data_IF_664459867822
#
_entry.id   IF_664459867822
#
_cell.length_a   1.000
_cell.length_b   1.000
_cell.length_c   1.000
_cell.angle_alpha   90.00
_cell.angle_beta   90.00
_cell.angle_gamma   90.00
#
_symmetry.space_group_name_H-M   'P 1'
#
loop_
_entity.id
_entity.type
_entity.pdbx_description
1 polymer ?
#
# COMPACT_ATOMS: atom_id res chain seq x y z
N UNK A 1 26.32 -7.25 -16.04
CA UNK A 1 25.22 -6.59 -16.13
C UNK A 1 24.09 -7.66 -16.46
N UNK A 2 23.33 -8.29 -15.58
CA UNK A 2 22.07 -8.83 -15.85
C UNK A 2 20.95 -8.24 -16.05
N UNK A 3 20.24 -8.49 -17.65
CA UNK A 3 18.67 -8.16 -17.74
C UNK A 3 17.93 -8.98 -16.57
N UNK A 4 17.45 -7.51 -16.16
CA UNK A 4 16.50 -7.58 -15.15
C UNK A 4 15.03 -7.86 -16.45
N UNK A 5 14.62 -8.91 -16.94
CA UNK A 5 13.27 -8.55 -17.73
C UNK A 5 12.64 -9.51 -16.51
N UNK A 6 11.26 -8.23 -16.33
CA UNK A 6 10.48 -8.30 -15.33
C UNK A 6 9.55 -9.49 -15.30
N UNK A 7 9.95 -10.57 -14.68
CA UNK A 7 9.14 -11.66 -14.59
C UNK A 7 7.88 -11.06 -14.75
N UNK A 8 7.17 -11.79 -15.95
CA UNK A 8 5.34 -11.98 -15.54
C UNK A 8 4.89 -12.27 -14.37
N UNK A 9 3.75 -11.78 -13.60
CA UNK A 9 2.90 -12.07 -12.25
C UNK A 9 1.90 -13.12 -13.05
N UNK A 10 2.06 -14.03 -11.98
CA UNK A 10 1.42 -15.23 -12.63
C UNK A 10 -0.19 -15.12 -12.57
N UNK A 11 -0.90 -15.21 -13.66
CA UNK A 11 -2.17 -14.53 -14.06
C UNK A 11 -2.61 -16.25 -13.43
N UNK A 12 -3.80 -16.05 -12.26
CA UNK A 12 -4.83 -16.68 -11.63
C UNK A 12 -5.57 -17.69 -12.74
N UNK A 13 -5.13 -19.13 -12.71
CA UNK A 13 -6.22 -19.98 -13.51
C UNK A 13 -7.78 -20.23 -13.16
N UNK A 14 -8.54 -20.37 -14.05
CA UNK A 14 -10.21 -20.44 -14.24
C UNK A 14 -10.20 -20.93 -12.81
N UNK A 15 -10.78 -20.73 -11.66
CA UNK A 15 -11.42 -21.16 -10.49
C UNK A 15 -10.17 -21.03 -9.40
N UNK A 16 -9.36 -20.40 -9.54
CA UNK A 16 -8.01 -20.09 -8.19
C UNK A 16 -8.77 -18.42 -8.23
N UNK A 17 -8.52 -18.61 -6.84
CA UNK A 17 -8.95 -17.30 -6.66
C UNK A 17 -8.15 -16.54 -5.06
N UNK A 18 -7.81 -15.79 -5.02
CA UNK A 18 -6.85 -15.36 -3.82
C UNK A 18 -8.32 -15.36 -2.56
N UNK A 19 -7.79 -15.54 -1.53
CA UNK A 19 -8.74 -15.87 -0.45
C UNK A 19 -8.95 -14.03 0.13
N UNK A 20 -9.94 -14.01 0.62
CA UNK A 20 -10.20 -12.78 1.60
C UNK A 20 -9.07 -12.50 2.43
N UNK A 21 -8.78 -11.16 2.10
CA UNK A 21 -7.59 -10.64 3.14
C UNK A 21 -8.35 -9.46 3.97
N UNK A 22 -7.90 -9.53 5.62
CA UNK A 22 -8.40 -8.47 6.27
C UNK A 22 -7.06 -8.42 7.02
N UNK A 23 -6.64 -6.97 7.19
CA UNK A 23 -5.05 -6.80 8.21
C UNK A 23 -5.39 -5.20 8.88
N UNK A 24 -5.50 -5.29 9.76
CA UNK A 24 -4.99 -3.74 10.30
C UNK A 24 -4.04 -3.75 11.16
N UNK A 25 -3.53 -2.68 11.43
CA UNK A 25 -2.33 -2.23 11.76
C UNK A 25 -2.03 -0.60 11.99
N UNK A 26 -1.76 -0.73 13.49
CA UNK A 26 -1.45 0.44 14.30
C UNK A 26 -0.22 1.45 13.70
N UNK A 27 -0.33 2.13 13.53
CA UNK A 27 0.56 3.70 12.82
C UNK A 27 1.39 4.16 14.16
N UNK A 28 2.55 4.21 14.25
CA UNK A 28 3.37 5.00 15.00
C UNK A 28 4.03 6.22 14.30
N UNK A 29 4.79 6.84 15.61
CA UNK A 29 5.72 8.00 15.14
C UNK A 29 6.42 8.06 16.62
N UNK A 30 7.88 8.27 16.48
CA UNK A 30 8.85 8.27 17.51
C UNK A 30 8.66 7.20 18.82
N UNK A 31 7.64 6.05 18.99
CA UNK A 31 7.39 5.10 19.52
C UNK A 31 5.76 5.32 19.86
N UNK A 32 5.18 6.60 19.80
CA UNK A 32 4.07 6.92 20.07
C UNK A 32 3.00 6.77 18.96
N UNK A 33 1.63 5.69 19.31
CA UNK A 33 0.26 5.57 18.56
C UNK A 33 0.12 6.64 18.24
N UNK A 34 -0.20 6.67 17.02
CA UNK A 34 -0.74 8.17 16.27
C UNK A 34 -1.27 7.31 15.58
N UNK A 35 -1.91 6.56 14.96
CA UNK A 35 -3.02 5.92 13.80
C UNK A 35 -3.62 4.74 13.69
N UNK A 36 -4.06 4.23 12.88
CA UNK A 36 -4.85 2.90 12.29
C UNK A 36 -4.16 3.09 10.86
N UNK A 37 -4.50 1.77 10.19
CA UNK A 37 -4.53 1.55 8.95
C UNK A 37 -4.91 0.02 8.81
N UNK A 38 -6.17 -0.03 7.86
CA UNK A 38 -7.03 -1.17 7.68
C UNK A 38 -7.18 -1.02 6.38
N UNK A 39 -6.28 -2.52 5.97
CA UNK A 39 -6.70 -3.25 4.57
C UNK A 39 -7.54 -4.38 4.59
N UNK A 40 -7.61 -4.05 3.32
CA UNK A 40 -8.86 -5.44 2.63
C UNK A 40 -8.80 -5.82 1.53
N UNK A 41 -8.80 -7.23 1.10
CA UNK A 41 -8.54 -7.37 -0.33
C UNK A 41 -9.51 -8.64 -0.50
N UNK A 42 -10.10 -8.80 -1.59
CA UNK A 42 -11.61 -9.80 -2.14
C UNK A 42 -11.71 -9.93 -3.30
N UNK A 43 -12.08 -11.14 -4.11
CA UNK A 43 -12.09 -11.26 -5.08
C UNK A 43 -13.29 -10.36 -5.73
N UNK A 44 -13.72 -10.24 -7.21
CA UNK A 44 -14.43 -9.09 -7.48
C UNK A 44 -14.41 -9.84 -9.15
N UNK A 45 -15.78 -9.53 -9.90
CA UNK A 45 -15.77 -10.06 -11.40
C UNK A 45 -14.89 -9.65 -12.47
N UNK A 46 -14.23 -10.52 -13.06
CA UNK A 46 -12.87 -10.65 -13.77
C UNK A 46 -11.53 -10.22 -12.84
N UNK A 47 -11.46 -9.52 -11.65
CA UNK A 47 -10.44 -9.62 -10.97
C UNK A 47 -10.12 -9.43 -8.98
N UNK A 48 -9.91 -8.42 -8.65
CA UNK A 48 -9.84 -7.94 -7.17
C UNK A 48 -10.21 -6.47 -6.86
N UNK A 49 -10.86 -6.16 -5.90
CA UNK A 49 -10.91 -5.08 -5.45
C UNK A 49 -10.05 -4.66 -3.65
N UNK A 50 -9.12 -4.08 -4.04
CA UNK A 50 -8.57 -3.56 -3.04
C UNK A 50 -8.83 -2.86 -2.23
N UNK A 51 -8.95 -2.27 -0.85
CA UNK A 51 -9.07 -0.77 -0.22
C UNK A 51 -8.27 -1.00 0.87
N UNK A 52 -7.86 0.32 1.43
CA UNK A 52 -7.14 0.67 2.43
C UNK A 52 -7.43 2.16 3.22
N UNK A 53 -7.56 1.97 4.68
CA UNK A 53 -7.77 3.64 4.75
C UNK A 53 -7.40 3.16 5.90
N UNK A 54 -6.95 4.56 6.35
CA UNK A 54 -5.81 5.05 7.51
C UNK A 54 -6.57 6.57 8.27
N UNK A 55 -6.42 6.51 9.63
CA UNK A 55 -6.45 7.71 10.41
C UNK A 55 -5.18 8.01 10.79
N UNK A 56 -4.56 9.01 10.90
CA UNK A 56 -3.43 9.16 11.69
C UNK A 56 -3.57 10.68 12.20
N UNK A 57 -3.24 11.04 13.57
CA UNK A 57 -3.45 12.19 14.64
C UNK A 57 -1.62 12.89 14.96
N UNK A 58 -1.52 13.48 14.24
CA UNK A 58 -0.21 14.20 14.52
C UNK A 58 -0.42 15.91 14.79
N UNK A 59 0.56 16.15 15.15
CA UNK A 59 1.24 17.58 15.63
C UNK A 59 2.45 17.92 14.58
N UNK A 60 1.40 19.24 14.12
CA UNK A 60 2.79 19.64 13.19
C UNK A 60 2.97 21.24 13.44
N UNK A 61 4.38 21.38 14.02
CA UNK A 61 4.41 22.90 14.71
C UNK A 61 3.26 22.95 15.83
N UNK A 62 3.72 22.01 16.90
CA UNK A 62 2.19 22.49 17.73
C UNK A 62 0.70 22.39 17.71
N UNK A 63 0.62 22.32 16.18
CA UNK A 63 -1.23 22.22 15.70
C UNK A 63 -1.19 20.68 15.71
N UNK A 64 -2.38 20.04 16.21
CA UNK A 64 -3.23 19.26 15.52
C UNK A 64 -3.84 18.87 14.49
N UNK A 65 -2.82 17.78 13.80
CA UNK A 65 -3.40 17.59 12.56
C UNK A 65 -4.25 16.13 12.58
N UNK A 66 -5.68 15.89 12.09
CA UNK A 66 -5.94 14.77 11.38
C UNK A 66 -5.98 14.61 10.55
N UNK A 67 -5.18 13.36 9.54
CA UNK A 67 -5.00 12.99 8.25
C UNK A 67 -5.84 11.74 8.49
N UNK A 68 -7.06 12.05 7.30
CA UNK A 68 -7.95 10.65 6.48
C UNK A 68 -7.44 10.22 5.26
N UNK A 69 -6.42 8.65 5.37
CA UNK A 69 -6.11 8.47 3.51
C UNK A 69 -7.29 6.84 3.45
N UNK A 70 -7.85 7.01 2.24
CA UNK A 70 -8.65 6.09 1.80
C UNK A 70 -8.27 5.74 0.18
N UNK A 71 -8.12 4.69 -0.09
CA UNK A 71 -7.56 4.30 -1.24
C UNK A 71 -8.51 2.73 -1.67
N UNK A 72 -9.10 3.08 -2.73
CA UNK A 72 -9.84 1.87 -3.28
C UNK A 72 -9.32 1.46 -4.74
N UNK A 73 -8.57 0.06 -4.94
CA UNK A 73 -7.48 0.07 -6.41
C UNK A 73 -8.83 -1.17 -6.95
N UNK A 74 -8.65 -1.64 -8.15
CA UNK A 74 -9.22 -2.65 -8.81
C UNK A 74 -8.08 -2.86 -10.03
N UNK A 75 -7.97 -4.51 -10.20
CA UNK A 75 -7.06 -5.14 -10.69
C UNK A 75 -7.57 -6.12 -11.37
N UNK A 76 -7.67 -6.43 -12.42
CA UNK A 76 -7.53 -7.69 -13.31
C UNK A 76 -7.04 -8.87 -12.50
N UNK A 77 -7.28 -9.83 -13.13
CA UNK A 77 -7.02 -11.29 -12.63
C UNK A 77 -5.35 -11.78 -12.73
N UNK A 78 -5.02 -10.94 -13.61
CA UNK A 78 -3.15 -10.75 -13.52
C UNK A 78 -3.08 -9.72 -12.25
N UNK A 79 -3.37 -9.14 -11.42
CA UNK A 79 -3.51 -8.12 -10.60
C UNK A 79 -3.00 -6.87 -11.28
N UNK A 80 -2.66 -6.43 -12.59
CA UNK A 80 -2.76 -5.33 -12.95
C UNK A 80 -3.72 -4.45 -12.87
N UNK A 81 -3.65 -3.25 -12.33
CA UNK A 81 -3.95 -2.10 -11.77
C UNK A 81 -4.96 -1.79 -13.23
N UNK A 82 -6.39 -1.72 -12.76
CA UNK A 82 -7.63 -1.46 -13.82
C UNK A 82 -8.13 0.20 -13.91
N UNK A 83 -8.46 0.61 -12.45
CA UNK A 83 -8.74 1.82 -11.69
C UNK A 83 -8.86 1.77 -10.41
N UNK A 84 -8.43 2.88 -9.70
CA UNK A 84 -8.69 3.48 -8.25
C UNK A 84 -9.02 4.93 -8.30
N UNK A 85 -9.77 5.13 -6.96
CA UNK A 85 -9.76 6.26 -6.36
C UNK A 85 -8.88 6.93 -4.91
N UNK A 86 -8.43 7.47 -5.05
CA UNK A 86 -7.80 8.07 -3.50
C UNK A 86 -8.56 8.92 -3.04
N UNK A 87 -8.83 8.99 -2.20
CA UNK A 87 -9.31 10.40 -1.37
C UNK A 87 -8.18 10.54 0.01
N UNK A 88 -8.14 11.75 0.39
CA UNK A 88 -7.43 12.63 1.40
C UNK A 88 -8.06 13.50 2.18
N UNK A 89 -8.37 13.54 3.12
CA UNK A 89 -8.91 14.73 3.80
C UNK A 89 -8.17 14.99 5.28
N UNK A 90 -7.75 16.11 5.27
CA UNK A 90 -6.88 16.33 6.51
C UNK A 90 -8.17 18.24 6.88
N UNK A 91 -7.36 18.94 8.05
CA UNK A 91 -8.52 20.35 8.79
C UNK A 91 -8.04 21.37 7.32
N UNK A 92 -6.95 21.00 6.70
CA UNK A 92 -6.56 21.97 5.33
C UNK A 92 -6.24 21.55 4.22
N UNK A 93 -6.31 20.21 3.91
CA UNK A 93 -6.56 19.74 2.52
C UNK A 93 -7.93 18.77 2.36
N UNK A 94 -8.23 18.61 1.31
CA UNK A 94 -9.69 17.82 0.66
C UNK A 94 -9.21 18.03 -1.03
N UNK A 95 -8.35 16.28 -1.01
CA UNK A 95 -8.12 15.89 -2.37
C UNK A 95 -8.87 14.45 -2.91
N UNK A 96 -9.54 14.19 -4.11
CA UNK A 96 -9.46 13.19 -4.66
C UNK A 96 -9.01 12.59 -5.51
N UNK A 97 -8.72 12.00 -6.29
CA UNK A 97 -7.86 11.14 -7.04
C UNK A 97 -8.54 9.77 -7.94
N UNK A 98 -9.27 9.94 -8.97
CA UNK A 98 -9.44 8.91 -9.50
C UNK A 98 -8.57 8.29 -10.75
N UNK A 99 -8.33 7.14 -11.07
CA UNK A 99 -7.43 6.97 -12.45
C UNK A 99 -8.37 5.76 -13.21
N UNK A 100 -8.56 5.98 -14.36
CA UNK A 100 -8.69 4.69 -15.02
C UNK A 100 -7.11 4.31 -15.94
N UNK A 101 -7.34 2.73 -15.99
CA UNK A 101 -5.92 2.28 -16.75
C UNK A 101 -6.10 1.84 -17.93
N UNK A 102 -5.84 2.16 -19.08
CA UNK A 102 -5.65 1.46 -20.60
C UNK A 102 -4.59 1.13 -20.78
N UNK A 103 -4.26 -0.18 -20.62
CA UNK A 103 -2.38 -0.68 -20.82
C UNK A 103 -1.23 0.02 -20.08
N UNK A 104 -0.98 1.01 -20.63
CA UNK A 104 0.07 1.39 -20.44
C UNK A 104 0.00 3.19 -19.57
N UNK A 105 -1.28 3.50 -20.03
CA UNK A 105 -1.69 5.09 -20.06
C UNK A 105 -2.41 4.78 -18.77
N UNK A 106 -2.52 5.64 -17.82
CA UNK A 106 -3.38 6.10 -16.91
C UNK A 106 -4.02 7.89 -17.15
N UNK A 107 -5.06 7.98 -16.98
CA UNK A 107 -5.89 8.71 -16.77
C UNK A 107 -6.47 9.57 -15.43
N UNK A 108 -6.00 10.22 -15.04
CA UNK A 108 -6.12 11.00 -13.47
C UNK A 108 -7.53 11.90 -13.83
N UNK A 109 -8.32 12.11 -13.03
CA UNK A 109 -9.39 12.60 -12.81
C UNK A 109 -8.87 13.53 -11.33
N UNK A 110 -8.76 14.74 -10.93
CA UNK A 110 -8.41 15.29 -9.55
C UNK A 110 -8.76 16.30 -9.46
N UNK A 111 -9.77 15.78 -8.09
CA UNK A 111 -10.48 16.62 -7.69
C UNK A 111 -10.15 17.83 -6.03
N UNK A 112 -9.72 19.25 -6.05
CA UNK A 112 -8.79 19.71 -4.95
C UNK A 112 -9.79 20.97 -5.05
N UNK A 113 -10.11 21.12 -3.87
CA UNK A 113 -10.16 22.94 -3.38
C UNK A 113 -11.17 23.70 -4.36
N UNK A 114 -12.13 22.67 -4.89
CA UNK A 114 -13.41 22.99 -5.48
C UNK A 114 -12.88 23.31 -7.19
N UNK A 115 -11.69 22.66 -7.62
CA UNK A 115 -11.44 22.25 -8.90
C UNK A 115 -10.97 21.19 -9.63
N UNK A 116 -11.68 20.75 -10.69
CA UNK A 116 -11.18 19.25 -11.22
C UNK A 116 -10.17 19.70 -12.88
N UNK A 117 -9.58 18.82 -12.34
CA UNK A 117 -8.12 18.88 -13.37
C UNK A 117 -7.69 17.14 -14.14
N UNK A 118 -7.76 17.60 -15.04
CA UNK A 118 -7.30 15.73 -15.77
C UNK A 118 -5.68 15.86 -16.20
N UNK A 119 -5.24 14.32 -15.74
CA UNK A 119 -3.50 14.66 -16.10
C UNK A 119 -4.09 13.11 -16.74
N UNK A 120 -2.42 12.65 -17.60
CA UNK A 120 -2.45 11.84 -18.24
C UNK A 120 -1.18 11.40 -18.04
N UNK A 121 -0.63 9.94 -17.29
CA UNK A 121 0.30 9.34 -17.35
C UNK A 121 0.61 8.06 -18.00
N UNK A 122 1.93 8.62 -18.52
CA UNK A 122 2.22 7.29 -19.58
C UNK A 122 3.31 6.54 -19.45
N UNK A 123 2.84 5.02 -18.96
CA UNK A 123 3.98 3.99 -18.40
C UNK A 123 4.66 3.34 -19.48
N UNK A 124 5.91 2.50 -19.15
CA UNK A 124 6.35 1.37 -19.99
C UNK A 124 5.69 0.26 -19.76
N UNK A 125 4.97 -0.15 -18.62
CA UNK A 125 4.43 -1.30 -18.48
C UNK A 125 2.89 -1.23 -17.64
N UNK A 126 2.22 -1.99 -17.33
CA UNK A 126 0.92 -1.91 -16.58
C UNK A 126 1.50 -1.83 -15.28
N UNK A 127 0.63 -0.67 -14.64
CA UNK A 127 0.95 0.08 -13.18
C UNK A 127 -0.02 -1.02 -12.16
N UNK A 128 0.52 -0.33 -10.86
CA UNK A 128 0.27 -0.93 -9.78
C UNK A 128 0.28 0.15 -8.76
N UNK A 129 -0.36 -0.06 -7.46
CA UNK A 129 -0.24 0.72 -6.43
C UNK A 129 0.50 0.03 -5.68
N UNK A 130 1.47 0.28 -4.48
CA UNK A 130 1.78 -0.25 -3.33
C UNK A 130 0.71 -1.29 -2.73
N UNK A 131 -0.33 -0.31 -2.15
CA UNK A 131 -1.60 -1.69 -1.55
C UNK A 131 -2.12 -3.16 -2.43
N UNK A 132 -1.46 -2.88 -3.69
CA UNK A 132 -1.69 -4.51 -4.34
C UNK A 132 -0.36 -5.15 -5.14
N UNK A 133 0.81 -5.06 -4.48
CA UNK A 133 1.85 -5.79 -4.52
C UNK A 133 2.12 -6.75 -4.27
N UNK A 134 0.73 -7.18 -3.39
CA UNK A 134 1.18 -8.73 -2.39
C UNK A 134 1.51 -9.94 -3.68
N UNK A 135 0.76 -9.95 -4.56
CA UNK A 135 0.84 -11.20 -5.74
C UNK A 135 2.14 -11.10 -6.02
N UNK A 136 3.09 -10.50 -6.44
CA UNK A 136 4.93 -9.96 -6.71
C UNK A 136 5.45 -10.84 -5.55
N UNK A 137 4.74 -10.72 -4.43
CA UNK A 137 5.60 -11.73 -2.87
C UNK A 137 5.39 -12.87 -3.03
N UNK A 138 4.21 -13.57 -3.67
CA UNK A 138 3.50 -14.72 -2.96
C UNK A 138 3.90 -15.59 -4.52
N UNK A 139 3.71 -15.20 -5.76
CA UNK A 139 3.66 -16.03 -6.69
C UNK A 139 4.99 -16.55 -6.88
N UNK A 140 6.09 -16.24 -6.98
CA UNK A 140 7.33 -16.52 -7.06
C UNK A 140 8.13 -17.21 -5.71
N UNK A 141 7.05 -17.16 -4.58
CA UNK A 141 7.77 -17.50 -3.36
C UNK A 141 8.59 -16.13 -2.67
N UNK A 142 8.68 -16.00 -1.40
CA UNK A 142 10.10 -14.85 -1.00
C UNK A 142 11.40 -16.25 -0.69
N UNK A 143 12.03 -15.54 -1.67
CA UNK A 143 13.48 -16.29 -1.58
C UNK A 143 14.23 -14.89 -1.27
N UNK A 144 15.71 -14.98 -0.20
CA UNK A 144 16.78 -14.20 -0.30
C UNK A 144 17.34 -13.83 -1.65
N UNK A 145 17.40 -12.41 -1.52
CA UNK A 145 18.09 -12.17 -2.52
C UNK A 145 16.99 -11.88 -3.91
N UNK A 146 16.07 -12.18 -3.98
CA UNK A 146 15.04 -12.20 -5.08
C UNK A 146 14.75 -10.34 -5.08
N UNK A 147 14.75 -9.87 -6.62
CA UNK A 147 14.34 -8.73 -6.53
C UNK A 147 13.21 -7.82 -7.56
N UNK A 148 12.09 -7.63 -7.40
CA UNK A 148 11.04 -7.35 -8.21
C UNK A 148 11.09 -5.62 -8.51
N UNK A 149 11.03 -5.07 -9.95
CA UNK A 149 10.69 -3.94 -10.27
C UNK A 149 9.46 -4.01 -11.19
N UNK A 150 8.73 -2.81 -10.54
CA UNK A 150 6.81 -2.44 -10.59
C UNK A 150 6.89 -1.26 -11.25
N UNK A 151 6.18 -0.94 -12.02
CA UNK A 151 5.86 0.38 -12.00
C UNK A 151 4.59 0.83 -10.98
N UNK A 152 5.10 1.76 -10.12
CA UNK A 152 3.83 2.42 -9.74
C UNK A 152 3.49 3.93 -9.89
N UNK A 153 2.08 4.09 -9.45
CA UNK A 153 1.27 5.11 -9.29
C UNK A 153 1.17 5.48 -7.93
N UNK A 154 2.09 7.15 -7.64
CA UNK A 154 2.05 7.49 -6.45
C UNK A 154 0.44 8.31 -6.49
N UNK A 155 -0.82 8.39 -6.23
CA UNK A 155 -1.93 8.78 -6.17
C UNK A 155 -1.66 10.52 -5.54
N UNK A 156 -1.05 10.60 -3.98
CA UNK A 156 -0.59 11.41 -3.74
C UNK A 156 0.21 12.51 -4.07
N UNK A 157 0.95 12.49 -4.78
CA UNK A 157 1.74 13.04 -5.18
C UNK A 157 1.45 13.26 -6.75
N UNK A 158 0.72 12.72 -7.21
CA UNK A 158 0.06 12.97 -9.22
C UNK A 158 1.38 12.14 -9.71
N UNK A 159 2.22 11.54 -9.39
CA UNK A 159 3.14 11.04 -9.84
C UNK A 159 3.48 9.59 -9.88
N UNK A 160 4.24 8.88 -10.91
CA UNK A 160 4.81 7.53 -11.24
C UNK A 160 6.32 7.31 -10.88
N UNK A 161 6.60 6.32 -10.61
CA UNK A 161 8.07 5.57 -9.91
C UNK A 161 8.16 4.15 -10.24
N UNK A 162 9.45 3.96 -10.44
CA UNK A 162 10.21 2.26 -10.33
C UNK A 162 9.94 2.05 -9.62
N UNK A 163 9.20 0.91 -8.89
CA UNK A 163 9.48 0.72 -7.12
C UNK A 163 10.46 -0.71 -7.31
N UNK A 164 11.28 -0.63 -6.81
CA UNK A 164 12.33 -1.90 -6.28
C UNK A 164 11.87 -2.54 -5.09
N UNK A 165 11.81 -3.86 -5.05
CA UNK A 165 11.28 -4.54 -3.91
C UNK A 165 12.80 -5.83 -3.65
N UNK A 166 13.68 -5.91 -2.90
CA UNK A 166 14.47 -6.23 -2.86
C UNK A 166 14.20 -8.04 -1.33
N UNK A 167 14.00 -8.83 -1.51
CA UNK A 167 14.09 -9.62 -0.33
C UNK A 167 15.62 -9.85 -0.02
N UNK A 168 15.65 -9.35 1.68
CA UNK A 168 16.78 -9.21 1.96
C UNK A 168 17.55 -10.16 2.85
N UNK A 169 16.32 -11.22 3.21
CA UNK A 169 15.96 -12.45 4.34
C UNK A 169 15.42 -12.78 4.81
N UNK A 170 15.44 -13.90 5.46
CA UNK A 170 14.42 -14.09 6.89
C UNK A 170 15.46 -13.63 8.07
N UNK A 171 14.53 -13.18 8.79
CA UNK A 171 14.97 -12.64 10.06
C UNK A 171 14.03 -13.08 11.39
N UNK A 172 14.17 -13.22 12.55
CA UNK A 172 13.45 -12.72 13.67
C UNK A 172 12.45 -11.45 14.04
N UNK A 173 11.91 -11.10 14.10
CA UNK A 173 11.11 -9.90 14.66
C UNK A 173 9.98 -9.66 15.80
N UNK A 174 10.16 -8.91 17.04
CA UNK A 174 8.98 -8.53 18.37
C UNK A 174 7.96 -7.94 18.05
N UNK A 175 6.76 -9.12 17.71
CA UNK A 175 5.80 -7.85 18.20
C UNK A 175 4.72 -7.93 18.73
N UNK A 176 4.34 -7.12 19.59
CA UNK A 176 3.46 -7.23 20.83
C UNK A 176 3.95 -8.24 22.03
N UNK A 177 5.21 -8.41 22.13
CA UNK A 177 6.02 -9.38 23.28
C UNK A 177 6.35 -10.94 22.34
N UNK A 178 5.69 -11.24 21.35
CA UNK A 178 5.98 -12.36 20.63
C UNK A 178 7.13 -12.64 19.81
N UNK A 179 7.86 -13.22 19.59
CA UNK A 179 8.74 -13.45 18.49
C UNK A 179 7.94 -14.06 16.93
N UNK A 180 8.28 -14.07 15.74
CA UNK A 180 7.61 -14.01 14.90
C UNK A 180 8.71 -14.36 13.63
N UNK A 181 8.44 -15.02 12.99
CA UNK A 181 9.58 -15.19 11.52
C UNK A 181 8.88 -14.44 10.75
N UNK A 182 10.10 -13.68 9.88
CA UNK A 182 9.41 -12.81 8.90
C UNK A 182 11.15 -12.54 7.79
N UNK A 183 10.26 -12.54 6.23
CA UNK A 183 10.98 -11.80 5.63
C UNK A 183 11.24 -10.26 5.57
N UNK A 184 12.33 -10.15 5.60
CA UNK A 184 12.65 -8.22 5.57
C UNK A 184 12.78 -8.31 3.85
N UNK A 185 12.26 -7.17 3.37
CA UNK A 185 11.60 -6.61 2.14
C UNK A 185 12.28 -5.03 2.26
N UNK A 186 13.10 -4.58 1.52
CA UNK A 186 13.66 -3.34 1.02
C UNK A 186 12.93 -3.04 -0.12
N UNK A 187 11.61 -1.97 0.38
CA UNK A 187 11.18 -1.15 -1.40
C UNK A 187 12.04 0.57 -0.80
N UNK A 188 12.29 0.19 -2.46
CA UNK A 188 12.96 1.51 -2.82
C UNK A 188 12.10 2.37 -4.16
N UNK A 189 12.07 3.07 -3.79
CA UNK A 189 11.14 4.33 -5.09
C UNK A 189 11.25 5.64 -4.91
N UNK A 190 11.33 6.51 -6.42
CA UNK A 190 11.66 7.83 -6.21
C UNK A 190 12.69 8.60 -5.17
N UNK A 191 13.56 7.34 -4.97
CA UNK A 191 15.16 8.21 -4.38
C UNK A 191 14.36 7.77 -2.48
N UNK A 192 13.38 7.44 -2.60
CA UNK A 192 13.04 7.14 -1.06
C UNK A 192 13.08 5.04 -0.70
N UNK A 193 13.62 5.05 0.49
CA UNK A 193 13.46 4.13 0.89
C UNK A 193 12.96 3.05 2.20
N UNK A 194 11.58 2.47 2.32
CA UNK A 194 10.91 1.89 3.04
C UNK A 194 11.34 0.14 3.43
N UNK A 195 11.27 -0.26 4.56
CA UNK A 195 12.02 -1.23 4.98
C UNK A 195 10.43 -2.08 5.40
N UNK A 196 9.73 -3.91 4.75
CA UNK A 196 8.72 -3.97 5.41
C UNK A 196 9.39 -5.66 5.78
N UNK A 197 8.06 -6.17 6.90
CA UNK A 197 8.24 -7.35 7.06
C UNK A 197 7.26 -8.26 6.68
N UNK A 198 7.64 -9.48 6.21
CA UNK A 198 6.46 -10.27 5.59
C UNK A 198 6.05 -11.63 6.21
N UNK A 199 5.59 -12.39 6.70
CA UNK A 199 5.22 -13.75 6.55
C UNK A 199 5.08 -14.56 5.50
N UNK A 200 5.27 -15.50 6.17
CA UNK A 200 5.46 -17.00 4.56
C UNK A 200 4.63 -16.86 3.51
N UNK A 201 3.25 -16.25 4.22
CA UNK A 201 2.04 -16.05 3.15
C UNK A 201 2.24 -14.63 2.44
N UNK A 202 3.03 -14.13 3.22
CA UNK A 202 3.30 -12.66 2.13
C UNK A 202 2.22 -11.48 2.64
N UNK A 203 1.46 -11.77 3.91
CA UNK A 203 1.05 -10.65 4.89
C UNK A 203 2.16 -9.55 5.52
N UNK A 204 1.42 -8.70 5.15
CA UNK A 204 2.55 -7.91 6.08
C UNK A 204 2.12 -7.76 7.82
N UNK A 205 3.44 -7.77 8.19
CA UNK A 205 3.67 -7.81 9.65
C UNK A 205 3.55 -6.54 9.94
N UNK A 206 4.87 -5.71 9.65
CA UNK A 206 5.54 -4.34 10.58
C UNK A 206 6.04 -4.32 9.02
N UNK A 207 5.70 -2.56 8.86
CA UNK A 207 6.58 -1.52 7.96
C UNK A 207 6.92 -0.57 8.57
N UNK A 208 7.89 0.16 8.61
CA UNK A 208 8.53 1.51 8.33
C UNK A 208 8.97 2.15 7.68
N UNK A 209 8.49 3.37 7.20
CA UNK A 209 8.02 4.23 6.25
C UNK A 209 9.23 5.60 6.07
N UNK A 210 10.01 5.62 4.62
CA UNK A 210 11.20 7.17 4.81
C UNK A 210 10.91 7.85 5.72
N UNK A 211 9.50 8.63 6.19
CA UNK A 211 9.15 9.84 7.16
C UNK A 211 9.10 9.04 8.77
N UNK A 212 10.05 7.74 9.21
CA UNK A 212 10.17 7.59 10.48
C UNK A 212 8.85 7.35 11.12
N UNK A 213 7.42 6.45 10.09
CA UNK A 213 6.50 6.10 11.01
C UNK A 213 6.66 4.85 11.04
N UNK A 214 6.05 4.08 11.86
CA UNK A 214 5.93 2.29 11.69
C UNK A 214 4.75 1.86 11.52
N UNK A 215 4.14 1.06 11.06
CA UNK A 215 3.19 0.14 11.25
C UNK A 215 3.16 -1.14 11.86
N UNK A 216 2.76 -1.68 12.17
CA UNK A 216 2.50 -3.24 12.90
C UNK A 216 1.16 -3.56 12.97
N UNK A 217 1.47 -4.83 12.72
CA UNK A 217 -0.24 -5.60 12.13
C UNK A 217 -0.55 -5.85 14.33
N UNK A 218 -1.49 -5.38 14.12
CA UNK A 218 -2.25 -5.67 15.56
C UNK A 218 -4.35 -6.39 15.07
N UNK A 219 -5.04 -6.62 16.48
CA UNK A 219 -6.19 -6.87 16.26
C UNK A 219 -7.13 -5.14 15.99
N UNK A 220 -7.71 -5.53 15.22
CA UNK A 220 -9.20 -4.06 15.17
C UNK A 220 -9.26 -3.71 16.44
N UNK A 221 -9.28 -4.30 17.24
CA UNK A 221 -9.49 -3.67 18.72
C UNK A 221 -8.44 -2.67 19.13
N UNK A 222 -7.00 -3.38 19.18
CA UNK A 222 -5.94 -2.44 19.33
C UNK A 222 -5.26 -1.89 18.52
N UNK A 223 -5.39 -1.89 17.03
CA UNK A 223 -5.39 -0.61 16.13
C UNK A 223 -6.34 0.37 16.52
N UNK A 224 -6.94 0.63 17.05
CA UNK A 224 -8.30 1.43 17.41
C UNK A 224 -7.57 2.25 18.62
N UNK A 225 -7.40 1.54 19.49
CA UNK A 225 -7.38 2.11 20.98
C UNK A 225 -6.11 3.57 21.34
N UNK A 226 -6.83 4.17 21.85
CA UNK A 226 -6.33 5.59 22.24
C UNK A 226 -6.09 6.50 21.32
N UNK A 227 -6.88 6.34 20.22
CA UNK A 227 -7.33 7.69 19.55
C UNK A 227 -8.56 7.84 19.91
N UNK A 228 -8.69 9.09 19.83
CA UNK A 228 -9.93 10.22 20.65
C UNK A 228 -10.89 9.17 20.51
N UNK A 229 -11.93 9.78 21.08
CA UNK A 229 -13.70 9.02 20.69
C UNK A 229 -14.08 10.42 19.84
N UNK A 230 -14.61 9.78 19.57
CA UNK A 230 -15.21 10.58 18.00
C UNK A 230 -14.28 10.35 16.34
N UNK A 231 -13.70 9.73 16.55
CA UNK A 231 -13.34 9.11 14.95
C UNK A 231 -13.87 8.09 14.55
N UNK A 232 -14.97 8.35 14.55
CA UNK A 232 -15.96 7.19 13.66
C UNK A 232 -15.70 7.88 12.40
N UNK A 233 -15.13 6.84 10.88
CA UNK A 233 -15.76 7.20 10.04
C UNK A 233 -16.69 7.91 9.31
N UNK A 234 -16.09 9.03 8.52
CA UNK A 234 -17.59 10.00 7.59
C UNK A 234 -17.55 9.52 6.52
#
# INVERSE_FOLDING_TARGET
MASGAGRAVRVLEPGETIEEEETWMGIYFQGSKVGWLHHTGEPEDGGYVVREESLTHLKMMEIPQKIWLATTCRTDRAFALTSFNFRMRSDVVSMEVSGEVEGQTVTLKIDSAGKTQEKVLRLRRPPYLFLNLRPFLVSDGLETGKSFRVPVVLPSTLSQADAVLTVEGEEEIRLHGETREAFRIQVSYAGMEATSWYDREGRVLKEVSPMGFSMIREDAGQARRGLMEGDEAV
#
